data_IF_009181439158
#
_entry.id   IF_009181439158
#
_cell.length_a   1.000
_cell.length_b   1.000
_cell.length_c   1.000
_cell.angle_alpha   90.00
_cell.angle_beta   90.00
_cell.angle_gamma   90.00
#
_symmetry.space_group_name_H-M   'P 1'
#
loop_
_entity.id
_entity.type
_entity.pdbx_description
1 polymer ?
#
# COMPACT_ATOMS: atom_id res chain seq x y z
N UNK A 1 -47.51 -24.34 -58.08
CA UNK A 1 -47.96 -25.20 -57.13
C UNK A 1 -47.10 -25.20 -55.78
N UNK A 2 -47.95 -24.57 -54.35
CA UNK A 2 -47.07 -25.09 -53.10
C UNK A 2 -46.86 -26.21 -52.63
N UNK A 3 -45.28 -26.42 -51.91
CA UNK A 3 -45.44 -27.12 -50.92
C UNK A 3 -44.20 -25.96 -50.40
N UNK A 4 -44.23 -25.70 -49.19
CA UNK A 4 -43.57 -24.71 -48.05
C UNK A 4 -43.47 -26.15 -47.12
N UNK A 5 -42.16 -25.89 -46.79
CA UNK A 5 -41.76 -26.53 -45.30
C UNK A 5 -41.09 -25.69 -44.32
N UNK A 6 -41.59 -24.94 -43.67
CA UNK A 6 -41.25 -24.80 -42.67
C UNK A 6 -40.36 -25.56 -42.02
N UNK A 7 -39.05 -25.29 -41.71
CA UNK A 7 -38.02 -26.05 -40.78
C UNK A 7 -37.97 -25.13 -39.28
N UNK A 8 -38.57 -25.11 -38.66
CA UNK A 8 -37.84 -24.24 -37.08
C UNK A 8 -37.11 -24.34 -37.02
N UNK A 9 -35.78 -23.58 -37.22
CA UNK A 9 -34.81 -22.95 -36.37
C UNK A 9 -34.99 -22.81 -34.78
N UNK A 10 -35.19 -23.98 -33.93
CA UNK A 10 -35.27 -23.82 -32.46
C UNK A 10 -33.95 -23.09 -32.27
N UNK A 11 -33.81 -22.37 -32.11
CA UNK A 11 -32.74 -21.36 -31.47
C UNK A 11 -32.90 -21.57 -29.81
N UNK A 12 -31.83 -22.84 -29.43
CA UNK A 12 -31.44 -22.82 -28.16
C UNK A 12 -30.36 -21.88 -28.10
N UNK A 13 -31.02 -20.47 -27.37
CA UNK A 13 -30.26 -19.93 -26.73
C UNK A 13 -29.42 -21.00 -25.59
N UNK A 14 -28.20 -21.28 -25.68
CA UNK A 14 -27.65 -21.74 -25.00
C UNK A 14 -27.04 -20.48 -23.86
N UNK A 15 -27.84 -20.82 -22.57
CA UNK A 15 -27.65 -20.24 -21.83
C UNK A 15 -25.84 -19.45 -21.63
N UNK A 16 -25.74 -18.80 -22.53
CA UNK A 16 -24.32 -17.75 -21.73
C UNK A 16 -24.44 -18.28 -20.36
N UNK A 17 -23.40 -18.92 -19.56
CA UNK A 17 -23.56 -19.32 -18.23
C UNK A 17 -23.42 -17.93 -17.11
N UNK A 18 -24.68 -17.49 -16.76
CA UNK A 18 -24.78 -16.71 -15.86
C UNK A 18 -23.74 -16.88 -14.75
N UNK A 19 -22.71 -16.30 -15.00
CA UNK A 19 -21.64 -16.91 -13.88
C UNK A 19 -21.86 -15.99 -12.36
N UNK A 20 -21.74 -16.98 -11.44
CA UNK A 20 -21.99 -17.26 -10.23
C UNK A 20 -21.73 -15.75 -9.27
N UNK A 21 -22.33 -15.10 -8.51
CA UNK A 21 -21.62 -14.09 -7.47
C UNK A 21 -20.12 -14.67 -6.83
N UNK A 22 -20.41 -15.64 -6.35
CA UNK A 22 -19.06 -16.13 -5.87
C UNK A 22 -17.76 -15.95 -7.06
N UNK A 23 -18.08 -16.68 -8.18
CA UNK A 23 -17.35 -16.55 -9.32
C UNK A 23 -16.67 -15.40 -9.79
N UNK A 24 -18.03 -14.40 -9.89
CA UNK A 24 -17.11 -12.74 -10.38
C UNK A 24 -16.48 -12.28 -9.18
N UNK A 25 -17.03 -12.53 -7.92
CA UNK A 25 -15.66 -11.85 -6.84
C UNK A 25 -14.80 -12.56 -7.07
N UNK A 26 -14.64 -13.68 -6.80
CA UNK A 26 -13.37 -14.61 -6.69
C UNK A 26 -12.38 -14.37 -7.87
N UNK A 27 -12.87 -13.62 -9.30
CA UNK A 27 -12.65 -13.38 -10.62
C UNK A 27 -11.36 -11.84 -10.16
N UNK A 28 -12.04 -10.80 -9.44
CA UNK A 28 -11.95 -9.81 -8.93
C UNK A 28 -10.72 -9.48 -8.04
N UNK A 29 -10.79 -10.67 -7.14
CA UNK A 29 -9.37 -10.98 -6.43
C UNK A 29 -8.21 -11.39 -7.07
N UNK A 30 -8.60 -12.50 -7.79
CA UNK A 30 -7.41 -13.31 -8.11
C UNK A 30 -6.74 -12.28 -9.19
N UNK A 31 -7.63 -11.30 -9.72
CA UNK A 31 -7.04 -10.54 -10.53
C UNK A 31 -6.18 -9.13 -9.99
N UNK A 32 -6.18 -8.90 -8.54
CA UNK A 32 -6.34 -7.65 -7.85
C UNK A 32 -7.04 -6.46 -8.36
N UNK A 33 -7.88 -6.42 -8.68
CA UNK A 33 -9.18 -5.56 -9.27
C UNK A 33 -9.50 -5.06 -7.89
N UNK A 34 -8.88 -4.35 -7.13
CA UNK A 34 -9.87 -3.84 -5.98
C UNK A 34 -10.73 -2.54 -5.94
N UNK A 35 -10.72 -1.75 -6.71
CA UNK A 35 -11.73 -0.87 -7.22
C UNK A 35 -13.07 -1.95 -7.82
N UNK A 36 -12.41 -2.66 -8.91
CA UNK A 36 -13.74 -3.48 -9.48
C UNK A 36 -14.31 -4.13 -8.38
N UNK A 37 -13.79 -4.72 -7.10
CA UNK A 37 -14.14 -5.75 -6.01
C UNK A 37 -14.80 -4.40 -5.06
N UNK A 38 -14.66 -3.38 -4.65
CA UNK A 38 -15.08 -2.15 -4.06
C UNK A 38 -16.22 -1.93 -4.74
N UNK A 39 -16.85 -1.63 -6.21
CA UNK A 39 -17.61 -0.85 -6.54
C UNK A 39 -19.02 -2.63 -7.25
N UNK A 40 -18.42 -3.51 -7.10
CA UNK A 40 -19.09 -5.02 -7.59
C UNK A 40 -19.67 -5.63 -5.89
N UNK A 41 -18.73 -5.60 -5.02
CA UNK A 41 -18.75 -6.38 -3.96
C UNK A 41 -20.25 -6.21 -3.48
N UNK A 42 -20.80 -4.69 -3.19
CA UNK A 42 -22.12 -4.62 -2.19
C UNK A 42 -23.33 -4.77 -3.00
N UNK A 43 -22.97 -5.01 -4.10
CA UNK A 43 -24.33 -5.62 -5.36
C UNK A 43 -24.76 -6.72 -5.03
N UNK A 44 -23.31 -7.40 -5.03
CA UNK A 44 -23.33 -8.99 -5.36
C UNK A 44 -23.49 -9.98 -3.81
N UNK A 45 -22.81 -9.00 -2.90
CA UNK A 45 -22.75 -9.86 -1.33
C UNK A 45 -23.69 -10.81 -0.82
N UNK A 46 -25.15 -10.11 -1.40
CA UNK A 46 -26.56 -11.02 -1.24
C UNK A 46 -26.74 -12.31 -1.91
N UNK A 47 -26.33 -12.61 -3.08
CA UNK A 47 -26.45 -13.63 -4.05
C UNK A 47 -25.21 -14.36 -3.68
N UNK A 48 -24.30 -13.91 -2.68
CA UNK A 48 -22.94 -15.25 -2.86
C UNK A 48 -23.34 -15.81 -1.99
N UNK A 49 -22.86 -17.48 -2.12
CA UNK A 49 -22.78 -18.32 -1.10
C UNK A 49 -21.95 -18.79 -0.20
N UNK A 50 -20.65 -18.47 -0.75
CA UNK A 50 -19.26 -18.90 0.08
C UNK A 50 -18.88 -17.72 1.10
N UNK A 51 -19.15 -17.96 2.65
CA UNK A 51 -18.74 -17.17 3.59
C UNK A 51 -17.53 -16.42 3.71
N UNK A 52 -16.63 -17.15 3.40
CA UNK A 52 -15.29 -17.15 3.42
C UNK A 52 -15.22 -16.37 2.43
N UNK A 53 -15.13 -16.30 1.32
CA UNK A 53 -15.32 -15.56 0.20
C UNK A 53 -16.09 -14.15 0.26
N UNK A 54 -16.91 -13.72 1.07
CA UNK A 54 -17.84 -12.46 1.50
C UNK A 54 -16.47 -12.02 2.53
N UNK A 55 -16.16 -12.96 3.42
CA UNK A 55 -15.58 -12.81 4.18
C UNK A 55 -13.51 -11.59 3.68
N UNK A 56 -13.40 -12.48 3.08
CA UNK A 56 -11.86 -12.56 2.04
C UNK A 56 -12.22 -10.88 1.36
N UNK A 57 -13.45 -10.98 0.08
CA UNK A 57 -13.48 -9.67 -0.20
C UNK A 57 -13.60 -8.25 0.93
N UNK A 58 -14.35 -8.42 1.80
CA UNK A 58 -14.27 -7.09 3.05
C UNK A 58 -13.50 -7.21 3.49
N UNK A 59 -12.01 -8.03 3.93
CA UNK A 59 -10.69 -7.63 4.17
C UNK A 59 -9.86 -6.91 2.96
N UNK A 60 -10.14 -7.43 1.75
CA UNK A 60 -9.40 -6.84 0.87
C UNK A 60 -9.43 -5.48 0.60
N UNK A 61 -11.23 -4.98 0.79
CA UNK A 61 -11.47 -3.88 0.35
C UNK A 61 -11.25 -2.85 1.36
N UNK A 62 -11.14 -3.67 2.58
CA UNK A 62 -10.36 -2.79 3.67
C UNK A 62 -9.47 -2.10 3.92
N UNK A 63 -8.56 -3.52 3.45
CA UNK A 63 -6.69 -3.17 3.28
C UNK A 63 -6.29 -1.86 2.33
N UNK A 64 -7.13 -2.21 1.21
CA UNK A 64 -6.70 -1.43 -0.14
C UNK A 64 -7.19 0.26 0.12
N UNK A 65 -8.33 -0.01 1.02
CA UNK A 65 -9.33 1.49 0.93
C UNK A 65 -8.78 2.06 2.51
N UNK A 66 -8.15 2.32 3.17
CA UNK A 66 -7.36 2.26 4.46
C UNK A 66 -8.07 2.19 5.18
N UNK A 67 -8.47 1.32 5.72
CA UNK A 67 -9.23 1.07 6.56
C UNK A 67 -8.65 -0.50 7.59
N UNK A 68 -7.84 -0.19 8.03
CA UNK A 68 -6.92 -1.17 8.67
C UNK A 68 -7.40 -1.82 9.81
N UNK A 69 -8.15 -1.17 10.86
CA UNK A 69 -8.95 -1.79 11.88
C UNK A 69 -9.93 -2.60 11.79
N UNK A 70 -10.86 -2.68 10.38
CA UNK A 70 -11.72 -3.58 9.71
C UNK A 70 -10.88 -4.89 9.43
N UNK A 71 -9.77 -3.84 8.69
CA UNK A 71 -9.15 -5.04 7.41
C UNK A 71 -8.64 -6.03 8.71
N UNK A 72 -7.64 -5.90 9.86
CA UNK A 72 -7.36 -6.61 10.75
C UNK A 72 -8.78 -7.27 12.01
N UNK A 73 -9.77 -7.06 11.88
CA UNK A 73 -10.59 -7.78 12.70
C UNK A 73 -11.78 -8.21 11.87
N UNK A 74 -11.50 -7.96 10.23
CA UNK A 74 -11.82 -8.91 9.14
C UNK A 74 -10.74 -10.57 9.13
N UNK A 75 -9.19 -10.55 9.06
CA UNK A 75 -8.38 -11.29 9.22
C UNK A 75 -8.82 -12.13 10.15
N UNK A 76 -8.66 -11.41 11.55
CA UNK A 76 -8.88 -12.51 13.05
C UNK A 76 -10.28 -12.95 13.01
N UNK A 77 -11.56 -13.01 11.97
CA UNK A 77 -12.91 -13.60 12.17
C UNK A 77 -12.27 -14.60 11.10
N UNK A 78 -11.70 -14.39 9.76
CA UNK A 78 -11.54 -15.05 8.86
C UNK A 78 -10.57 -16.31 9.37
N UNK A 79 -9.57 -16.04 10.19
CA UNK A 79 -8.41 -17.11 10.83
C UNK A 79 -9.03 -17.82 11.61
N UNK A 80 -10.09 -17.22 12.35
CA UNK A 80 -10.88 -17.79 13.98
C UNK A 80 -11.78 -19.28 13.29
N UNK A 81 -12.60 -18.84 11.83
CA UNK A 81 -13.60 -19.34 11.88
C UNK A 81 -13.64 -20.21 10.29
N UNK A 82 -12.68 -20.05 9.57
CA UNK A 82 -12.35 -20.24 7.49
C UNK A 82 -10.99 -20.97 7.35
N UNK A 83 -10.20 -21.52 8.45
CA UNK A 83 -9.12 -21.76 7.98
C UNK A 83 -8.55 -22.78 7.53
N UNK A 84 -9.89 -24.25 7.63
CA UNK A 84 -9.85 -25.35 7.03
C UNK A 84 -9.89 -24.92 5.09
N UNK A 85 -10.98 -23.95 5.19
CA UNK A 85 -11.71 -23.20 4.24
C UNK A 85 -10.74 -22.98 2.77
N UNK A 86 -9.68 -22.14 3.78
CA UNK A 86 -8.96 -21.15 3.08
C UNK A 86 -8.36 -22.22 2.53
N UNK A 87 -7.05 -22.96 3.46
CA UNK A 87 -6.61 -23.49 3.14
C UNK A 87 -4.91 -22.78 3.79
N UNK A 88 -3.79 -23.88 4.12
CA UNK A 88 -2.71 -23.16 4.84
C UNK A 88 -1.83 -21.96 4.03
N UNK A 89 -1.69 -22.08 2.82
CA UNK A 89 -1.33 -20.75 2.36
C UNK A 89 -2.39 -19.78 2.34
N UNK A 90 -3.01 -19.17 1.95
CA UNK A 90 -4.24 -18.34 2.93
C UNK A 90 -3.98 -18.05 4.00
N UNK A 91 -3.97 -19.16 5.27
CA UNK A 91 -3.87 -18.53 6.22
C UNK A 91 -2.23 -17.86 6.30
N UNK A 92 -1.37 -18.33 5.90
CA UNK A 92 -0.16 -17.80 6.25
C UNK A 92 0.00 -16.16 5.29
N UNK A 93 -1.04 -16.31 4.35
CA UNK A 93 -0.99 -14.52 3.63
C UNK A 93 -1.73 -14.02 4.31
N UNK A 94 -2.79 -14.49 5.41
CA UNK A 94 -3.79 -13.05 5.69
C UNK A 94 -2.79 -12.69 7.18
N UNK A 95 -1.75 -13.93 7.58
CA UNK A 95 -0.91 -13.81 8.78
C UNK A 95 -0.05 -12.68 8.55
N UNK A 96 0.44 -12.64 7.83
CA UNK A 96 1.35 -11.62 7.05
C UNK A 96 0.92 -10.44 6.59
N UNK A 97 -0.37 -10.45 6.36
CA UNK A 97 -1.24 -9.48 5.92
C UNK A 97 -1.56 -8.66 7.06
N UNK A 98 -1.52 -9.19 8.09
CA UNK A 98 -2.32 -8.87 9.68
C UNK A 98 -0.75 -8.13 10.14
N UNK A 99 0.50 -8.79 10.22
CA UNK A 99 1.50 -8.23 10.88
C UNK A 99 2.13 -7.13 9.40
N UNK A 100 1.63 -6.67 8.35
CA UNK A 100 2.22 -5.88 7.56
C UNK A 100 1.05 -4.53 7.83
N UNK A 101 0.32 -4.47 8.37
CA UNK A 101 -1.03 -3.82 8.40
C UNK A 101 -0.40 -3.23 10.09
N UNK A 102 0.03 -4.12 11.08
CA UNK A 102 0.72 -3.71 12.19
C UNK A 102 1.89 -2.91 12.40
N UNK A 103 2.41 -2.89 11.63
CA UNK A 103 3.45 -2.60 10.98
C UNK A 103 3.58 -1.22 10.54
N UNK A 104 2.65 -1.34 9.28
CA UNK A 104 2.77 0.31 8.58
C UNK A 104 1.93 1.31 9.62
N UNK A 105 0.93 0.36 11.34
CA UNK A 105 0.80 1.62 12.00
C UNK A 105 1.92 2.37 13.09
N UNK A 106 3.21 1.32 12.53
CA UNK A 106 4.09 1.62 13.76
C UNK A 106 4.07 0.74 14.85
N UNK A 107 3.09 -0.31 14.92
CA UNK A 107 3.63 -1.20 16.11
C UNK A 107 4.72 -2.69 15.80
N UNK A 108 5.68 -2.14 15.47
CA UNK A 108 6.69 -2.69 14.99
C UNK A 108 7.04 -3.93 16.13
N UNK A 109 7.16 -3.82 17.53
CA UNK A 109 7.53 -4.59 18.06
C UNK A 109 6.02 -5.91 18.31
N UNK A 110 4.51 -5.29 18.09
CA UNK A 110 3.30 -6.48 18.10
C UNK A 110 3.43 -6.89 16.27
N UNK A 111 3.90 -6.21 15.35
CA UNK A 111 4.15 -7.21 14.53
C UNK A 111 5.33 -8.55 14.32
N UNK A 112 6.85 -8.01 14.92
CA UNK A 112 7.84 -9.11 15.12
C UNK A 112 7.50 -10.23 15.72
N UNK A 113 6.39 -9.99 16.53
CA UNK A 113 6.08 -11.02 17.76
C UNK A 113 5.34 -11.70 17.19
N UNK A 114 4.18 -11.02 16.41
CA UNK A 114 2.98 -11.99 16.15
C UNK A 114 3.62 -13.37 14.55
N UNK A 115 4.70 -12.22 14.18
CA UNK A 115 5.69 -13.63 13.34
C UNK A 115 6.17 -14.36 13.70
N UNK A 116 6.83 -14.15 14.49
CA UNK A 116 7.97 -14.97 15.41
C UNK A 116 6.71 -16.26 16.30
N UNK A 117 5.50 -15.81 16.93
CA UNK A 117 5.27 -17.28 17.18
C UNK A 117 4.45 -18.15 16.74
N UNK A 118 4.45 -17.26 15.29
CA UNK A 118 3.49 -18.42 13.93
C UNK A 118 4.91 -19.22 13.97
N UNK A 119 5.95 -18.73 13.61
CA UNK A 119 7.15 -19.59 13.16
C UNK A 119 7.50 -20.64 13.73
N UNK A 120 7.02 -20.11 15.45
CA UNK A 120 7.75 -20.89 16.46
C UNK A 120 6.31 -22.02 16.19
N UNK A 121 5.35 -22.06 16.01
CA UNK A 121 4.24 -22.81 15.64
C UNK A 121 4.38 -24.26 14.56
N UNK A 122 4.78 -23.11 13.76
CA UNK A 122 5.64 -24.27 12.49
C UNK A 122 5.83 -25.21 12.05
N UNK A 123 7.24 -24.59 13.14
CA UNK A 123 9.21 -25.19 13.57
C UNK A 123 8.63 -26.64 14.09
N UNK A 124 7.57 -26.23 15.49
CA UNK A 124 6.74 -27.01 16.32
C UNK A 124 6.01 -28.13 15.70
N UNK A 125 5.56 -28.44 14.34
CA UNK A 125 4.80 -29.08 13.18
C UNK A 125 5.68 -29.59 12.41
N UNK A 126 7.26 -29.53 12.30
CA UNK A 126 8.35 -29.80 11.70
C UNK A 126 7.89 -28.73 10.50
N UNK A 127 7.45 -27.85 10.26
CA UNK A 127 7.22 -27.04 8.83
C UNK A 127 8.91 -27.27 8.28
N UNK A 128 8.63 -27.29 6.70
CA UNK A 128 10.16 -27.32 6.00
C UNK A 128 10.28 -25.59 6.14
N UNK A 129 11.36 -25.55 5.99
CA UNK A 129 11.67 -23.77 5.97
C UNK A 129 10.87 -23.04 5.42
N UNK A 130 10.91 -23.17 3.59
CA UNK A 130 10.23 -22.55 2.46
C UNK A 130 8.71 -21.95 3.03
N UNK A 131 8.07 -22.75 4.25
CA UNK A 131 6.43 -23.36 4.41
C UNK A 131 6.11 -21.40 5.39
N UNK A 132 7.47 -20.93 6.05
CA UNK A 132 7.63 -20.02 6.86
C UNK A 132 8.45 -18.60 6.72
N UNK A 133 9.48 -19.31 5.08
CA UNK A 133 10.66 -17.86 5.02
C UNK A 133 9.50 -16.68 5.01
N UNK A 134 8.53 -16.22 4.25
CA UNK A 134 7.75 -14.73 4.16
C UNK A 134 7.61 -14.63 5.91
N UNK A 135 7.55 -15.11 6.44
CA UNK A 135 7.52 -14.75 8.18
C UNK A 135 9.12 -14.30 8.73
N UNK A 136 9.65 -15.20 8.32
CA UNK A 136 10.86 -14.60 8.89
C UNK A 136 11.56 -13.92 8.91
N UNK A 137 11.04 -12.79 7.40
CA UNK A 137 11.40 -11.86 6.41
C UNK A 137 10.31 -10.70 7.45
N UNK A 138 9.39 -11.20 7.83
CA UNK A 138 8.71 -10.08 8.69
C UNK A 138 9.09 -9.66 9.59
N UNK A 139 9.45 -10.89 10.35
CA UNK A 139 9.84 -10.85 12.14
C UNK A 139 11.23 -10.52 11.85
N UNK A 140 12.26 -10.26 10.84
CA UNK A 140 13.58 -9.69 10.50
C UNK A 140 13.14 -8.20 10.61
N UNK A 141 12.33 -8.09 9.45
CA UNK A 141 12.22 -6.16 9.31
C UNK A 141 12.04 -5.38 10.10
N UNK A 142 11.03 -5.98 11.42
CA UNK A 142 10.49 -5.59 12.20
C UNK A 142 10.64 -5.35 13.81
N UNK A 143 11.46 -6.63 13.64
CA UNK A 143 12.17 -6.45 14.78
C UNK A 143 13.57 -5.50 15.10
N UNK A 144 14.29 -5.02 13.64
CA UNK A 144 14.91 -3.86 13.47
C UNK A 144 14.42 -2.78 14.06
N UNK A 145 13.05 -2.77 13.45
CA UNK A 145 12.44 -1.06 13.67
C UNK A 145 11.75 -1.00 15.27
N UNK A 146 11.81 -2.44 16.39
CA UNK A 146 11.02 -1.91 17.55
C UNK A 146 11.03 -1.30 18.41
N UNK A 147 12.32 -0.67 17.96
CA UNK A 147 13.20 0.39 19.34
C UNK A 147 12.33 1.80 18.30
N UNK A 148 12.03 1.18 17.31
CA UNK A 148 12.23 3.28 16.36
C UNK A 148 10.73 3.75 17.20
N UNK A 149 10.45 4.79 16.72
CA UNK A 149 9.30 5.67 17.22
C UNK A 149 8.23 5.53 16.22
N UNK A 150 7.22 5.11 16.67
CA UNK A 150 6.05 5.11 14.93
C UNK A 150 6.09 6.73 14.46
N UNK A 151 5.99 6.14 13.29
CA UNK A 151 5.05 7.87 11.88
C UNK A 151 4.37 8.39 12.53
N UNK A 152 4.13 9.84 12.85
CA UNK A 152 3.45 10.59 13.46
C UNK A 152 3.05 12.07 12.59
N UNK A 153 2.52 12.32 13.16
CA UNK A 153 2.07 13.61 12.20
C UNK A 153 1.57 14.81 13.27
N UNK A 154 2.19 16.21 13.54
CA UNK A 154 1.82 16.97 14.74
C UNK A 154 1.20 18.11 13.52
N UNK A 155 -0.14 18.61 13.38
CA UNK A 155 -0.83 19.39 12.55
C UNK A 155 -1.56 20.22 13.36
N UNK A 156 -2.24 21.53 12.78
CA UNK A 156 -3.36 22.35 13.56
C UNK A 156 -4.39 21.96 13.13
N UNK A 157 -5.70 22.21 14.28
CA UNK A 157 -6.91 21.65 14.06
C UNK A 157 -7.70 22.83 12.68
N UNK A 158 -7.03 22.53 11.74
CA UNK A 158 -7.71 23.34 10.57
C UNK A 158 -7.10 22.22 9.23
N UNK A 159 -7.60 22.88 8.14
CA UNK A 159 -7.14 22.94 6.50
C UNK A 159 -6.13 23.55 6.71
N UNK A 160 -5.06 22.53 5.84
CA UNK A 160 -3.30 22.53 5.76
C UNK A 160 -3.88 23.00 4.56
N UNK A 161 -3.20 24.08 3.85
CA UNK A 161 -3.13 24.21 2.42
C UNK A 161 -1.72 24.50 2.10
N UNK A 162 -0.91 23.53 1.60
CA UNK A 162 0.78 23.82 0.60
C UNK A 162 0.56 24.40 -0.54
N UNK A 163 1.09 24.95 -1.26
CA UNK A 163 1.81 24.99 -2.20
C UNK A 163 2.56 24.21 -3.11
N UNK A 164 2.02 23.89 -4.58
CA UNK A 164 3.06 22.79 -5.00
C UNK A 164 3.21 23.19 -6.55
N UNK A 165 4.60 22.89 -7.03
CA UNK A 165 4.85 23.28 -8.52
C UNK A 165 4.58 21.88 -9.18
N UNK A 166 3.80 22.17 -10.33
CA UNK A 166 3.44 21.06 -11.73
C UNK A 166 4.70 20.93 -12.50
N UNK A 167 5.64 20.11 -12.92
CA UNK A 167 6.41 20.41 -13.95
C UNK A 167 6.43 19.34 -14.88
N UNK A 168 6.41 19.46 -16.07
CA UNK A 168 6.36 18.14 -16.86
C UNK A 168 7.48 18.06 -17.26
N UNK A 169 7.50 16.15 -16.97
CA UNK A 169 9.10 15.74 -17.34
C UNK A 169 9.24 14.69 -18.88
N UNK A 170 10.22 15.73 -19.12
CA UNK A 170 11.31 15.37 -20.10
C UNK A 170 11.93 13.55 -19.98
N UNK A 171 11.72 13.19 -20.82
CA UNK A 171 12.53 11.90 -21.22
C UNK A 171 13.79 11.96 -21.93
N UNK A 172 14.87 11.51 -21.42
CA UNK A 172 16.12 11.55 -22.10
C UNK A 172 15.82 11.65 -23.54
N UNK A 173 16.92 11.98 -24.05
CA UNK A 173 16.80 11.62 -25.68
C UNK A 173 16.84 9.97 -25.91
N UNK A 174 17.60 9.40 -24.65
CA UNK A 174 18.07 8.10 -24.96
C UNK A 174 16.53 6.90 -24.80
N UNK A 175 15.80 7.64 -24.57
CA UNK A 175 14.20 6.24 -24.24
C UNK A 175 13.31 7.23 -25.24
N UNK A 176 12.64 6.29 -26.12
CA UNK A 176 11.50 6.00 -27.17
C UNK A 176 9.97 5.98 -25.95
N UNK A 177 9.24 6.66 -26.60
CA UNK A 177 9.46 8.00 -27.25
C UNK A 177 9.51 9.04 -27.17
N UNK A 178 10.33 10.07 -27.67
CA UNK A 178 11.49 11.02 -27.08
C UNK A 178 10.09 11.83 -27.24
N UNK A 179 9.54 12.76 -26.31
CA UNK A 179 9.08 13.72 -25.67
C UNK A 179 8.72 13.91 -24.23
N UNK A 180 7.90 14.84 -23.83
CA UNK A 180 7.47 15.12 -22.55
C UNK A 180 6.16 13.57 -22.16
N UNK A 181 6.42 13.00 -20.65
CA UNK A 181 5.88 11.56 -20.44
C UNK A 181 4.79 11.90 -19.26
N UNK A 182 4.45 13.25 -18.89
CA UNK A 182 3.38 13.57 -17.95
C UNK A 182 4.17 14.81 -17.21
N UNK A 183 3.45 14.72 -15.93
CA UNK A 183 3.46 16.15 -15.19
C UNK A 183 3.98 15.37 -13.65
N UNK A 184 4.77 16.05 -13.39
CA UNK A 184 5.02 15.85 -11.56
C UNK A 184 4.39 16.61 -10.73
N UNK A 185 3.70 16.71 -9.35
CA UNK A 185 3.56 17.14 -8.37
C UNK A 185 4.96 17.59 -7.60
N UNK A 186 5.16 18.72 -7.42
CA UNK A 186 6.62 18.82 -6.42
C UNK A 186 6.06 19.54 -5.07
N UNK A 187 6.06 19.07 -4.02
CA UNK A 187 5.92 19.96 -2.87
C UNK A 187 7.22 20.21 -1.67
N UNK A 188 6.82 21.45 -1.40
CA UNK A 188 8.20 22.16 -0.42
C UNK A 188 8.02 20.94 0.83
N UNK A 189 9.35 20.43 1.20
CA UNK A 189 9.32 19.85 2.45
C UNK A 189 10.85 20.73 2.94
N UNK A 190 10.38 20.59 4.52
CA UNK A 190 11.88 21.49 5.07
C UNK A 190 12.67 20.14 6.00
N UNK A 191 13.74 20.31 6.12
CA UNK A 191 14.00 19.15 6.44
C UNK A 191 15.77 20.13 7.23
N UNK A 192 15.62 19.90 8.78
CA UNK A 192 16.97 20.60 8.87
C UNK A 192 16.74 22.36 9.10
N UNK A 193 16.05 23.08 8.96
CA UNK A 193 15.88 23.82 8.63
C UNK A 193 16.00 24.95 6.88
N UNK A 194 15.97 23.44 5.69
CA UNK A 194 16.55 23.87 4.77
C UNK A 194 15.58 23.53 3.27
N UNK A 195 14.84 24.08 2.95
CA UNK A 195 13.42 23.52 1.94
C UNK A 195 13.95 22.59 0.91
N UNK A 196 13.58 21.52 0.70
CA UNK A 196 13.58 20.79 -0.70
C UNK A 196 12.31 20.41 -1.10
N UNK A 197 12.21 19.80 -2.42
CA UNK A 197 11.58 19.65 -3.45
C UNK A 197 11.39 18.29 -3.31
N UNK A 198 10.43 18.03 -3.27
CA UNK A 198 10.02 16.46 -2.75
C UNK A 198 8.67 16.03 -4.18
N UNK A 199 8.57 15.07 -4.73
CA UNK A 199 7.88 14.91 -5.77
C UNK A 199 6.65 14.18 -4.80
N UNK A 200 5.46 14.32 -5.14
CA UNK A 200 4.20 13.95 -4.29
C UNK A 200 3.74 12.92 -4.95
N UNK A 201 3.84 11.65 -5.09
CA UNK A 201 3.73 10.01 -4.99
C UNK A 201 2.44 9.26 -4.81
N UNK A 202 1.33 9.52 -5.40
CA UNK A 202 0.58 8.37 -4.56
C UNK A 202 0.90 6.88 -4.86
N UNK A 203 1.75 6.75 -5.99
CA UNK A 203 2.12 5.38 -6.51
C UNK A 203 3.37 4.86 -5.62
N UNK A 204 3.67 5.70 -5.10
CA UNK A 204 5.04 5.05 -4.03
C UNK A 204 4.21 4.63 -2.50
N UNK A 205 4.81 3.37 -2.34
CA UNK A 205 4.21 3.07 -1.10
C UNK A 205 4.88 3.58 0.25
N UNK A 206 6.02 3.73 0.19
CA UNK A 206 7.06 4.41 1.31
C UNK A 206 7.16 5.74 0.71
N UNK A 207 7.73 6.82 1.51
CA UNK A 207 8.95 7.96 0.79
C UNK A 207 9.93 7.26 0.70
N UNK A 208 10.78 8.23 -0.21
CA UNK A 208 12.02 7.82 -0.95
C UNK A 208 13.46 8.38 -0.77
N UNK A 209 14.33 8.23 -0.68
CA UNK A 209 15.71 9.26 -1.00
C UNK A 209 16.60 8.54 -1.90
N UNK A 210 17.18 9.34 -2.97
CA UNK A 210 18.67 9.04 -3.31
C UNK A 210 19.66 8.45 -2.20
N UNK A 211 19.94 8.25 -1.61
CA UNK A 211 21.27 7.55 -1.20
C UNK A 211 22.34 9.08 -0.94
N UNK A 212 22.46 9.56 -1.48
CA UNK A 212 23.18 10.53 -1.78
C UNK A 212 22.42 12.12 -0.81
N UNK A 213 21.35 12.37 -1.45
CA UNK A 213 20.05 12.78 -0.56
C UNK A 213 20.33 12.69 1.11
N UNK A 214 19.79 11.31 1.42
CA UNK A 214 19.95 10.68 2.32
C UNK A 214 20.66 11.15 3.28
N UNK A 215 22.12 11.34 2.97
CA UNK A 215 23.58 11.40 3.04
C UNK A 215 23.24 12.67 3.61
N UNK A 216 23.18 13.67 2.63
CA UNK A 216 23.23 15.26 2.56
C UNK A 216 22.23 15.66 4.05
N UNK A 217 21.32 14.65 3.83
CA UNK A 217 20.01 15.37 5.40
C UNK A 217 20.13 15.02 6.51
N UNK A 218 21.19 13.59 6.76
CA UNK A 218 21.33 12.77 7.59
C UNK A 218 20.45 12.15 8.30
N UNK A 219 19.99 11.20 7.32
CA UNK A 219 18.88 10.21 7.42
C UNK A 219 19.70 9.35 8.04
N UNK A 220 19.41 8.77 9.25
CA UNK A 220 19.96 7.14 10.17
C UNK A 220 19.20 5.78 9.85
N UNK A 221 20.16 5.22 8.87
CA UNK A 221 19.77 4.08 8.44
C UNK A 221 19.71 3.00 9.39
N UNK A 222 18.29 2.32 9.47
CA UNK A 222 17.50 1.62 10.26
C UNK A 222 17.86 -0.32 9.93
N UNK A 223 17.51 -0.08 8.63
CA UNK A 223 18.12 -1.28 8.57
C UNK A 223 18.90 -0.89 6.53
N UNK A 224 19.49 -2.07 6.57
CA UNK A 224 21.16 -2.01 5.21
C UNK A 224 20.90 -2.93 4.08
N UNK A 225 19.45 -4.37 4.35
CA UNK A 225 18.93 -4.91 3.55
C UNK A 225 17.50 -5.14 3.64
N UNK A 226 16.97 -3.97 2.84
CA UNK A 226 15.68 -4.25 2.42
C UNK A 226 15.87 -5.09 0.72
N UNK A 227 15.10 -5.86 0.40
CA UNK A 227 14.33 -5.77 -1.16
C UNK A 227 13.06 -5.24 -1.67
N UNK A 228 14.09 -4.29 -2.11
CA UNK A 228 12.58 -2.77 -3.07
C UNK A 228 12.34 -3.73 -4.01
N UNK A 229 10.81 -3.83 -4.69
CA UNK A 229 10.30 -4.07 -5.27
C UNK A 229 10.14 -5.97 -5.59
N UNK A 230 10.15 -6.35 -4.95
CA UNK A 230 10.87 -7.93 -4.87
C UNK A 230 9.80 -8.83 -5.96
N UNK A 231 8.25 -8.22 -6.03
CA UNK A 231 7.40 -8.76 -6.82
C UNK A 231 7.27 -8.26 -8.29
N UNK A 232 8.37 -7.34 -8.56
CA UNK A 232 8.31 -6.66 -9.94
C UNK A 232 9.56 -6.69 -10.38
N UNK A 233 9.64 -6.37 -12.13
CA UNK A 233 10.88 -6.48 -12.88
C UNK A 233 11.76 -5.06 -12.22
N UNK A 234 12.88 -5.29 -12.07
CA UNK A 234 13.54 -3.97 -11.13
C UNK A 234 13.56 -3.94 -9.99
N UNK A 235 13.24 -5.56 -8.77
CA UNK A 235 14.26 -5.49 -7.37
C UNK A 235 14.94 -5.54 -7.43
N UNK A 236 15.59 -4.62 -6.64
CA UNK A 236 16.98 -3.93 -6.05
C UNK A 236 17.06 -4.37 -4.17
N UNK A 237 18.18 -4.20 -3.80
CA UNK A 237 18.63 -4.09 -2.17
C UNK A 237 18.53 -2.63 -2.16
N UNK A 238 17.66 -2.15 -1.38
CA UNK A 238 18.07 -0.79 -0.44
C UNK A 238 18.21 -0.74 0.91
N UNK A 239 17.75 0.25 1.44
CA UNK A 239 18.03 0.64 3.04
C UNK A 239 16.91 1.10 3.05
N UNK A 240 16.40 1.43 4.51
CA UNK A 240 15.25 1.93 5.49
C UNK A 240 16.06 2.70 6.62
N UNK A 241 15.69 4.00 6.64
CA UNK A 241 16.38 5.09 7.23
C UNK A 241 14.88 5.86 7.55
N UNK A 242 15.61 6.84 8.44
CA UNK A 242 14.69 7.85 9.27
C UNK A 242 14.99 9.26 9.05
N UNK A 243 14.44 9.57 9.60
CA UNK A 243 15.11 11.26 10.14
C UNK A 243 13.73 12.04 11.03
N UNK A 244 14.25 12.58 11.95
CA UNK A 244 13.46 12.95 13.41
C UNK A 244 11.82 13.92 12.63
N UNK A 245 12.42 14.87 11.67
CA UNK A 245 11.31 15.78 11.32
C UNK A 245 11.23 16.09 9.93
N UNK A 246 9.96 16.23 9.41
CA UNK A 246 10.15 16.62 8.09
C UNK A 246 9.28 17.86 8.89
N UNK A 247 9.08 19.31 7.99
CA UNK A 247 8.05 19.61 7.89
C UNK A 247 7.41 19.97 5.88
N UNK A 248 5.93 19.91 6.60
CA UNK A 248 5.13 20.45 5.16
C UNK A 248 4.11 21.32 5.69
N UNK A 249 4.01 22.28 4.90
CA UNK A 249 3.48 23.54 5.46
C UNK A 249 3.67 23.92 7.15
N UNK A 250 2.34 24.01 7.50
CA UNK A 250 2.26 23.88 8.91
C UNK A 250 2.01 22.83 9.95
N UNK A 251 2.73 21.39 9.04
CA UNK A 251 2.28 20.22 9.49
C UNK A 251 4.18 19.84 9.77
N UNK A 252 4.51 18.64 10.91
CA UNK A 252 5.10 18.14 11.17
C UNK A 252 5.21 16.37 10.70
N UNK A 253 5.81 15.86 9.82
CA UNK A 253 5.75 14.54 9.98
C UNK A 253 7.20 14.05 10.79
N UNK A 254 7.29 13.33 12.22
CA UNK A 254 7.84 12.59 12.73
C UNK A 254 7.94 11.37 12.29
N UNK A 255 9.62 10.95 12.38
CA UNK A 255 10.00 9.97 12.22
C UNK A 255 9.54 8.93 10.65
N UNK A 256 9.22 9.60 9.79
CA UNK A 256 9.11 8.84 8.19
C UNK A 256 10.04 7.52 8.60
N UNK A 257 9.40 6.63 7.34
CA UNK A 257 10.05 5.51 7.69
C UNK A 257 10.85 5.83 5.76
N UNK A 258 12.21 6.24 5.24
CA UNK A 258 12.33 6.24 4.26
C UNK A 258 13.46 5.08 3.25
N UNK A 259 12.56 4.72 2.32
CA UNK A 259 13.59 3.63 1.27
C UNK A 259 14.51 4.33 0.99
N UNK A 260 15.92 4.24 0.85
CA UNK A 260 16.70 4.86 0.88
C UNK A 260 17.62 3.94 -0.91
N UNK A 261 17.69 3.68 -1.52
CA UNK A 261 18.35 3.93 -2.79
C UNK A 261 19.34 3.86 -3.50
N UNK A 262 20.42 3.14 -3.85
CA UNK A 262 21.75 3.67 -4.56
C UNK A 262 20.93 3.93 -6.05
N UNK A 263 22.20 4.67 -6.40
CA UNK A 263 21.77 5.02 -7.82
C UNK A 263 21.64 3.69 -8.78
N UNK A 264 20.94 4.19 -9.41
CA UNK A 264 20.09 3.52 -10.46
C UNK A 264 20.11 3.71 -11.78
N UNK A 265 20.05 3.17 -13.09
CA UNK A 265 19.73 3.51 -14.37
C UNK A 265 18.24 4.71 -14.66
N UNK A 266 17.65 5.01 -13.96
CA UNK A 266 16.46 5.74 -13.66
C UNK A 266 17.36 7.23 -13.24
N UNK A 267 18.25 7.57 -12.83
CA UNK A 267 18.87 8.57 -12.32
C UNK A 267 19.79 9.79 -13.37
N UNK A 268 19.81 8.61 -14.62
CA UNK A 268 20.21 8.88 -15.42
C UNK A 268 18.85 9.41 -16.63
N UNK A 269 17.89 9.06 -16.35
CA UNK A 269 16.75 9.82 -16.87
C UNK A 269 15.56 10.90 -16.53
N UNK A 270 15.90 10.83 -14.88
CA UNK A 270 15.26 11.84 -14.25
C UNK A 270 15.95 11.92 -12.94
N UNK A 271 17.14 12.28 -12.51
CA UNK A 271 17.20 12.99 -10.78
C UNK A 271 16.03 12.79 -9.78
N UNK A 272 15.95 12.31 -9.48
CA UNK A 272 14.74 11.92 -8.38
C UNK A 272 15.45 11.86 -6.78
N UNK A 273 15.94 13.23 -6.40
CA UNK A 273 16.53 13.19 -5.39
C UNK A 273 15.41 12.81 -3.82
N UNK A 274 14.18 12.89 -4.12
CA UNK A 274 12.87 12.52 -2.99
C UNK A 274 11.91 12.24 -3.51
N UNK A 275 11.07 11.25 -2.84
CA UNK A 275 9.76 11.19 -2.76
C UNK A 275 8.83 10.80 -1.76
N UNK A 276 7.50 11.88 -1.55
CA UNK A 276 6.69 11.54 -0.41
C UNK A 276 5.28 11.02 -0.93
N UNK A 277 6.04 9.62 -0.28
CA UNK A 277 4.48 8.59 -0.40
C UNK A 277 3.30 8.06 0.18
N UNK A 278 2.86 6.89 0.14
CA UNK A 278 1.44 6.60 0.88
C UNK A 278 1.81 6.44 2.47
N UNK A 279 3.00 6.39 2.61
CA UNK A 279 3.26 6.46 4.32
C UNK A 279 3.19 7.97 4.87
N UNK A 280 3.36 8.93 3.93
CA UNK A 280 2.94 10.24 4.61
C UNK A 280 1.18 10.33 4.47
N UNK A 281 0.48 10.18 2.96
CA UNK A 281 -0.68 10.55 2.77
C UNK A 281 -1.40 9.77 3.46
N UNK A 282 -1.30 8.56 3.70
CA UNK A 282 -2.12 7.56 4.70
C UNK A 282 -2.80 8.28 5.88
N UNK A 283 -1.41 9.20 6.60
CA UNK A 283 -2.10 9.84 7.46
C UNK A 283 -3.67 10.83 7.78
N UNK A 284 -3.99 10.84 6.42
CA UNK A 284 -5.31 11.61 6.46
C UNK A 284 -6.19 11.14 5.72
N UNK A 285 -7.46 11.26 6.08
CA UNK A 285 -8.51 11.05 5.52
C UNK A 285 -8.51 11.27 4.13
N UNK A 286 -8.65 12.32 3.89
CA UNK A 286 -9.00 13.10 2.88
C UNK A 286 -8.14 14.26 2.23
N UNK A 287 -7.33 14.30 1.45
CA UNK A 287 -6.82 15.63 0.78
C UNK A 287 -7.37 15.80 -0.83
N UNK A 288 -7.24 16.72 -1.00
CA UNK A 288 -7.46 17.44 -2.09
C UNK A 288 -6.15 18.12 -3.01
N UNK A 289 -6.25 17.63 -4.24
CA UNK A 289 -5.73 18.24 -5.21
C UNK A 289 -6.20 19.34 -6.20
N UNK A 290 -5.21 20.60 -6.15
CA UNK A 290 -6.04 21.80 -7.14
C UNK A 290 -4.74 22.22 -8.11
N UNK A 291 -5.09 21.66 -9.04
CA UNK A 291 -4.16 21.88 -10.16
C UNK A 291 -4.13 22.47 -10.96
N UNK A 292 -5.04 24.07 -10.80
CA UNK A 292 -5.26 24.99 -11.38
C UNK A 292 -4.90 25.92 -10.44
N UNK A 293 -5.08 26.36 -9.12
CA UNK A 293 -4.95 26.89 -7.84
C UNK A 293 -3.47 26.46 -7.16
N UNK A 294 -2.70 25.50 -8.34
CA UNK A 294 -1.27 24.85 -7.70
C UNK A 294 -1.50 24.74 -5.88
N UNK A 295 -2.13 24.16 -5.17
CA UNK A 295 -2.09 23.43 -4.28
C UNK A 295 -3.00 22.09 -3.91
N UNK A 296 -1.99 22.10 -2.36
CA UNK A 296 -2.68 20.54 -2.13
C UNK A 296 -2.96 21.12 -1.06
N UNK A 297 -4.48 20.70 -0.48
CA UNK A 297 -5.04 20.90 1.09
C UNK A 297 -5.94 19.28 1.86
N UNK A 298 -5.18 19.11 2.95
CA UNK A 298 -4.75 18.14 3.96
C UNK A 298 -6.07 18.74 4.92
N UNK A 299 -7.38 17.74 4.67
CA UNK A 299 -8.45 18.36 5.42
C UNK A 299 -8.16 17.87 6.92
N UNK A 300 -8.74 18.67 7.89
CA UNK A 300 -8.98 18.59 9.15
C UNK A 300 -10.60 18.08 8.89
N UNK A 301 -10.80 16.89 10.06
CA UNK A 301 -12.30 16.00 10.36
C UNK A 301 -12.34 16.08 11.80
N UNK A 302 -13.31 16.52 12.16
CA UNK A 302 -13.19 17.21 14.10
C UNK A 302 -13.56 15.42 14.86
N UNK A 303 -13.84 14.12 14.15
CA UNK A 303 -14.52 13.07 14.41
C UNK A 303 -13.69 12.06 13.93
N UNK A 304 -12.44 11.81 14.26
CA UNK A 304 -12.12 10.81 14.58
C UNK A 304 -11.17 11.22 15.76
N UNK A 305 -11.35 10.15 16.43
CA UNK A 305 -10.34 9.18 18.40
C UNK A 305 -9.22 9.01 17.93
N UNK A 306 -8.13 9.38 19.15
CA UNK A 306 -6.86 10.02 18.52
C UNK A 306 -5.72 8.99 17.60
N UNK A 307 -5.63 9.85 16.22
CA UNK A 307 -4.19 9.49 15.51
C UNK A 307 -3.37 10.39 16.37
N UNK A 308 -2.71 10.10 17.92
CA UNK A 308 -1.57 10.72 18.96
C UNK A 308 -1.99 12.12 19.14
N UNK A 309 -2.45 12.46 19.91
CA UNK A 309 -2.12 13.38 21.20
C UNK A 309 -1.01 13.11 21.90
N UNK A 310 -0.06 13.43 21.65
CA UNK A 310 1.40 12.73 22.43
C UNK A 310 1.68 13.90 23.73
N UNK A 311 0.91 13.48 24.41
CA UNK A 311 1.48 13.74 26.02
C UNK A 311 2.81 12.99 26.32
#
# INVERSE_FOLDING_TARGET
MKKLFLLAAVLFSIPVFSQSADERIGILINQSDWFGLEENYPILKDSMQVDFLKLMSEIMIDYNFNRPDKAISGIRKLLTNHQNEIGGSNVLGMTILACQIDGLRGNYASAAQNAQSIIDQLKAQNAEKEAYEGLEQVFSFYSKLSSIPAPSITRPDCDVSVPIEIEKVKLPTSVEPKGWRGTTILIPVIINGKTYRFIFDTGAGTSFMSERFAKEVGVRILNDSLTINSTLPGAMNGQMGTVENMQIGSMIFHYPLITVAPPNALDSVMRVDAILGMDFINLFDELRIYPKEKKLSFLYHLHRSPLRDVT
#
